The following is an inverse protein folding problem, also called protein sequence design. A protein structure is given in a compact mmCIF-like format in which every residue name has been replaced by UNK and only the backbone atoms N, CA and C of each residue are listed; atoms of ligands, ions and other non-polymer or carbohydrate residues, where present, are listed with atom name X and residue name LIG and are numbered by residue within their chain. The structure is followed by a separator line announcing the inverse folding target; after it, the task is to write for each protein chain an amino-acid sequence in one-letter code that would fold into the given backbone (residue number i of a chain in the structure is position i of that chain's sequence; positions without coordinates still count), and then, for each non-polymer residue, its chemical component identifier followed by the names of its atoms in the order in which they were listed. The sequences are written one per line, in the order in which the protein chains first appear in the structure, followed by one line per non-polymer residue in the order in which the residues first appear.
data_IF_122809313689
#
_entry.id   IF_122809313689
#
_cell.length_a   1.000
_cell.length_b   1.000
_cell.length_c   1.000
_cell.angle_alpha   90.00
_cell.angle_beta   90.00
_cell.angle_gamma   90.00
#
_symmetry.space_group_name_H-M   'P 1'
#
loop_
_entity.id
_entity.type
_entity.pdbx_description
1 polymer ?
#
# COMPACT_ATOMS: atom_id res chain seq x y z
N UNK A 1 23.41 -3.40 -29.22
CA UNK A 1 23.12 -2.16 -29.34
C UNK A 1 22.78 -2.00 -27.59
N UNK A 2 23.53 -1.55 -26.64
CA UNK A 2 24.12 -0.97 -25.78
C UNK A 2 22.56 0.29 -25.44
N UNK A 3 21.76 0.09 -24.60
CA UNK A 3 20.73 1.00 -23.90
C UNK A 3 21.17 1.78 -23.10
N UNK A 4 21.13 3.41 -23.32
CA UNK A 4 22.09 4.15 -22.48
C UNK A 4 20.82 3.77 -20.97
N UNK A 5 21.68 4.17 -19.96
CA UNK A 5 20.74 4.49 -18.67
C UNK A 5 20.45 5.86 -19.07
N UNK A 6 20.36 6.64 -19.56
CA UNK A 6 19.48 7.47 -19.84
C UNK A 6 17.98 7.17 -20.32
N UNK A 7 18.52 6.66 -21.40
CA UNK A 7 17.24 6.23 -22.07
C UNK A 7 16.13 5.50 -21.57
N UNK A 8 16.20 4.83 -19.91
CA UNK A 8 15.95 3.90 -19.05
C UNK A 8 15.03 4.70 -17.50
N UNK A 9 15.34 6.29 -18.08
CA UNK A 9 15.12 7.24 -17.29
C UNK A 9 13.86 8.00 -17.77
N UNK A 10 13.53 7.70 -18.92
CA UNK A 10 12.19 8.42 -19.33
C UNK A 10 11.01 7.26 -19.21
N UNK A 11 10.88 6.72 -18.47
CA UNK A 11 9.54 6.06 -18.17
C UNK A 11 8.48 7.24 -17.66
N UNK A 12 7.38 6.90 -18.89
CA UNK A 12 6.03 7.77 -18.69
C UNK A 12 5.45 6.93 -17.76
N UNK A 13 4.96 7.68 -16.90
CA UNK A 13 3.35 7.16 -15.71
C UNK A 13 2.65 6.11 -16.85
N UNK A 14 2.31 6.25 -17.66
CA UNK A 14 2.09 4.99 -18.61
C UNK A 14 2.31 3.79 -18.50
N UNK A 15 3.68 3.64 -18.29
CA UNK A 15 4.47 2.17 -18.30
C UNK A 15 3.84 1.69 -16.78
N UNK A 16 4.20 1.78 -16.11
CA UNK A 16 3.00 1.79 -14.77
C UNK A 16 1.83 1.05 -14.59
N UNK A 17 1.14 1.60 -15.60
CA UNK A 17 -0.59 0.97 -16.15
C UNK A 17 -0.65 -0.14 -16.75
N UNK A 18 0.74 -0.44 -17.49
CA UNK A 18 0.80 -2.37 -17.72
C UNK A 18 1.71 -3.16 -16.40
N UNK A 19 1.97 -2.44 -15.52
CA UNK A 19 2.52 -3.60 -14.27
C UNK A 19 1.54 -3.73 -13.50
N UNK A 20 1.47 -5.32 -13.75
CA UNK A 20 0.45 -6.05 -12.58
C UNK A 20 1.50 -7.17 -11.85
N UNK A 21 0.99 -7.12 -10.59
CA UNK A 21 1.56 -8.53 -9.77
C UNK A 21 0.81 -9.32 -9.36
N UNK A 22 1.31 -10.21 -8.76
CA UNK A 22 0.28 -11.59 -8.32
C UNK A 22 0.14 -10.96 -7.08
N UNK A 23 -0.88 -11.40 -6.72
CA UNK A 23 -1.10 -11.45 -4.80
C UNK A 23 -1.75 -13.11 -4.93
N UNK A 24 -1.47 -13.91 -3.65
CA UNK A 24 -1.83 -14.78 -3.56
C UNK A 24 -3.20 -15.09 -2.38
N UNK A 25 -4.04 -15.94 -2.65
CA UNK A 25 -4.93 -16.02 -1.64
C UNK A 25 -4.18 -17.49 -0.90
N UNK A 26 -4.08 -16.59 0.47
CA UNK A 26 -4.00 -17.78 1.90
C UNK A 26 -4.94 -17.16 3.20
N UNK A 27 -5.53 -18.38 3.57
CA UNK A 27 -6.20 -17.96 4.59
C UNK A 27 -5.30 -17.75 5.71
N UNK A 28 -5.51 -16.42 6.69
CA UNK A 28 -5.16 -16.23 7.25
C UNK A 28 -3.70 -16.08 7.79
N UNK A 29 -3.01 -15.87 8.84
CA UNK A 29 -1.52 -15.51 9.24
C UNK A 29 -0.53 -16.16 8.77
N UNK A 30 0.32 -15.61 7.27
CA UNK A 30 1.63 -16.52 6.95
C UNK A 30 2.92 -16.28 7.87
N UNK A 31 3.61 -17.27 7.98
CA UNK A 31 4.59 -17.72 8.91
C UNK A 31 5.89 -16.76 8.33
N UNK A 32 6.51 -16.89 7.16
CA UNK A 32 7.07 -16.76 6.52
C UNK A 32 7.06 -15.45 5.19
N UNK A 33 6.81 -14.03 5.80
CA UNK A 33 5.67 -13.51 4.41
C UNK A 33 6.66 -13.09 3.39
N UNK A 34 8.24 -12.80 4.18
CA UNK A 34 9.10 -11.66 3.10
C UNK A 34 9.80 -12.84 2.23
N UNK A 35 9.30 -13.90 1.98
CA UNK A 35 9.50 -14.73 0.58
C UNK A 35 8.27 -15.21 -0.61
N UNK A 36 8.67 -14.89 -1.91
CA UNK A 36 7.94 -15.64 -2.86
C UNK A 36 6.69 -16.52 -2.39
N UNK A 37 5.82 -16.71 -2.57
CA UNK A 37 4.89 -15.63 -3.52
C UNK A 37 4.41 -14.49 -2.73
N UNK A 38 4.90 -14.10 -1.69
CA UNK A 38 3.59 -12.86 -0.91
C UNK A 38 4.60 -11.56 -0.87
N UNK A 39 5.69 -11.78 -0.97
CA UNK A 39 6.64 -10.46 -1.27
C UNK A 39 6.40 -10.26 -2.27
N UNK A 40 6.32 -8.36 -2.09
CA UNK A 40 6.13 -7.47 -3.26
C UNK A 40 7.29 -7.36 -4.15
N UNK A 41 7.61 -6.71 -5.51
CA UNK A 41 8.88 -6.08 -5.85
C UNK A 41 9.40 -5.13 -5.46
N UNK A 42 10.59 -5.06 -5.01
CA UNK A 42 11.65 -3.67 -4.91
C UNK A 42 11.44 -3.02 -6.08
N UNK A 43 11.22 -2.11 -5.71
CA UNK A 43 11.10 -0.92 -7.17
C UNK A 43 12.24 0.00 -6.79
N UNK A 44 12.77 0.29 -6.24
CA UNK A 44 13.97 0.92 -6.03
C UNK A 44 14.56 1.55 -6.78
N UNK A 45 15.55 0.52 -7.54
CA UNK A 45 16.07 1.52 -9.11
C UNK A 45 15.04 2.23 -10.26
N UNK A 46 13.29 1.94 -9.98
CA UNK A 46 12.69 2.65 -10.95
C UNK A 46 12.16 3.86 -10.24
N UNK A 47 12.24 4.10 -9.06
CA UNK A 47 12.35 5.34 -7.89
C UNK A 47 13.68 6.24 -7.56
N UNK A 48 14.39 5.77 -7.59
CA UNK A 48 15.53 6.40 -7.45
C UNK A 48 15.56 6.56 -6.09
N UNK A 49 14.75 6.04 -5.23
CA UNK A 49 14.48 6.16 -3.86
C UNK A 49 15.47 4.84 -2.46
N UNK A 50 15.85 4.83 -1.86
CA UNK A 50 16.43 4.13 -0.74
C UNK A 50 15.40 3.20 -0.01
N UNK A 51 15.35 1.97 -0.22
CA UNK A 51 14.59 0.92 0.05
C UNK A 51 14.91 0.38 1.26
N UNK A 52 14.35 0.73 2.19
CA UNK A 52 14.52 0.52 3.75
C UNK A 52 13.17 -0.51 4.23
N UNK A 53 12.54 -1.18 3.63
CA UNK A 53 11.22 -1.74 4.24
C UNK A 53 11.18 -3.38 2.98
N UNK A 54 10.79 -4.16 3.38
CA UNK A 54 10.10 -5.11 2.46
C UNK A 54 8.50 -5.77 3.24
N UNK A 55 7.90 -5.46 2.11
CA UNK A 55 6.23 -5.38 1.86
C UNK A 55 5.94 -6.55 1.79
N UNK A 56 5.28 -7.46 2.20
CA UNK A 56 4.48 -8.43 1.54
C UNK A 56 3.12 -8.93 1.99
N UNK A 57 2.14 -9.17 0.94
CA UNK A 57 0.78 -9.27 0.90
C UNK A 57 0.08 -9.90 0.29
N UNK A 58 -0.79 -10.54 1.08
CA UNK A 58 -1.66 -11.87 0.78
C UNK A 58 -3.52 -11.25 1.26
N UNK A 59 -4.54 -12.24 0.45
CA UNK A 59 -5.78 -11.53 0.75
C UNK A 59 -6.41 -13.22 1.34
N UNK A 60 -7.28 -13.25 1.34
CA UNK A 60 -8.73 -14.40 1.57
C UNK A 60 -10.17 -13.36 1.76
N UNK A 61 -11.08 -14.64 1.74
CA UNK A 61 -12.87 -13.60 1.58
C UNK A 61 -12.86 -12.91 3.09
N UNK A 62 -11.82 -13.13 4.02
CA UNK A 62 -12.40 -11.94 5.09
C UNK A 62 -11.45 -10.63 4.89
N UNK A 63 -10.57 -10.19 3.73
CA UNK A 63 -9.87 -9.30 4.04
C UNK A 63 -8.55 -9.19 2.91
N UNK A 64 -7.32 -8.29 3.26
CA UNK A 64 -6.00 -8.06 2.99
C UNK A 64 -5.32 -8.13 4.35
N UNK A 65 -4.24 -8.34 3.94
CA UNK A 65 -3.08 -8.57 5.20
C UNK A 65 -1.90 -8.20 4.40
N UNK A 66 -0.81 -7.47 5.31
CA UNK A 66 -0.04 -7.22 5.13
C UNK A 66 1.05 -7.47 5.89
N UNK A 67 2.29 -7.61 5.58
CA UNK A 67 3.29 -7.84 6.66
C UNK A 67 4.47 -7.02 6.25
N UNK A 68 5.12 -6.39 6.72
CA UNK A 68 5.99 -4.85 6.91
C UNK A 68 7.00 -5.14 7.88
N UNK A 69 8.46 -5.36 6.96
CA UNK A 69 9.72 -5.19 8.25
C UNK A 69 10.58 -3.85 7.53
N UNK A 70 10.49 -2.74 8.30
CA UNK A 70 11.11 -1.94 8.92
C UNK A 70 12.48 -2.02 8.62
N UNK A 71 13.44 -2.15 8.57
CA UNK A 71 15.05 -2.04 8.46
C UNK A 71 15.84 -0.90 9.07
N UNK A 72 14.73 -0.18 9.88
CA UNK A 72 15.26 1.54 10.53
C UNK A 72 14.61 0.94 11.51
N UNK A 73 15.28 1.92 12.58
CA UNK A 73 14.80 1.81 14.65
C UNK A 73 13.38 2.20 14.12
N UNK A 74 12.47 2.33 14.92
CA UNK A 74 11.31 3.36 15.16
C UNK A 74 11.96 4.68 15.73
N UNK A 75 11.37 5.75 14.98
CA UNK A 75 11.63 7.07 15.49
C UNK A 75 10.50 7.31 16.55
N UNK A 76 9.54 8.05 15.90
CA UNK A 76 8.20 8.79 16.45
C UNK A 76 7.24 8.71 15.78
N UNK A 77 5.89 8.94 15.80
CA UNK A 77 4.60 9.20 15.19
C UNK A 77 4.03 10.50 15.16
N UNK A 78 3.61 10.83 13.91
CA UNK A 78 2.92 12.32 13.88
C UNK A 78 1.82 12.15 13.99
N UNK A 79 0.64 12.73 14.59
CA UNK A 79 -0.20 13.17 14.10
C UNK A 79 -1.13 14.45 14.35
N UNK A 80 -1.51 15.31 13.41
CA UNK A 80 -2.09 14.93 12.08
C UNK A 80 -1.51 14.66 10.88
N UNK A 81 -0.62 15.16 10.94
CA UNK A 81 0.67 15.54 10.01
C UNK A 81 1.32 13.94 9.77
N UNK A 82 0.65 13.06 9.32
CA UNK A 82 1.24 11.54 9.19
C UNK A 82 2.57 11.36 8.72
N UNK A 83 2.93 11.91 8.06
CA UNK A 83 3.99 12.32 6.88
C UNK A 83 5.10 13.00 7.62
N UNK A 84 4.93 13.61 8.62
CA UNK A 84 6.11 14.18 9.58
C UNK A 84 6.66 12.63 10.53
N UNK A 85 6.30 11.78 10.47
CA UNK A 85 6.32 10.44 11.36
C UNK A 85 6.62 9.35 10.90
N UNK A 86 7.14 8.17 11.36
CA UNK A 86 6.47 6.73 11.13
C UNK A 86 5.10 6.41 11.02
N UNK A 87 5.24 6.10 9.87
CA UNK A 87 3.60 5.65 9.46
C UNK A 87 3.60 4.90 8.18
N UNK A 88 2.39 4.14 7.91
CA UNK A 88 2.27 3.42 6.97
C UNK A 88 1.09 3.75 6.05
N UNK A 89 0.97 4.11 5.03
CA UNK A 89 -0.06 4.78 3.91
C UNK A 89 -0.42 4.24 3.07
N UNK A 90 -1.62 3.27 2.86
CA UNK A 90 -2.08 2.31 2.02
C UNK A 90 -3.20 2.49 1.07
N UNK A 91 -2.85 2.60 -0.44
CA UNK A 91 -3.70 3.16 -1.12
C UNK A 91 -4.51 1.74 -1.84
N UNK A 92 -5.55 1.71 -2.07
CA UNK A 92 -6.38 1.14 -2.78
C UNK A 92 -7.60 1.48 -3.68
N UNK A 93 -7.51 0.81 -4.45
CA UNK A 93 -9.07 0.97 -5.68
C UNK A 93 -9.12 -0.20 -6.14
N UNK A 94 -10.56 -0.46 -5.39
CA UNK A 94 -11.24 -2.11 -5.56
C UNK A 94 -12.09 -2.37 -6.92
N UNK A 95 -11.58 -1.22 -7.77
CA UNK A 95 -12.11 -1.68 -9.77
C UNK A 95 -10.83 -1.36 -10.12
N UNK A 96 -9.46 -0.93 -9.99
CA UNK A 96 -8.54 -0.88 -10.66
C UNK A 96 -8.74 0.01 -12.11
N UNK A 97 -9.46 0.78 -11.78
CA UNK A 97 -9.88 2.03 -12.73
C UNK A 97 -8.94 2.92 -12.78
N UNK A 98 -8.02 2.58 -14.10
CA UNK A 98 -6.97 3.38 -14.53
C UNK A 98 -7.30 4.58 -15.48
N UNK A 99 -8.72 4.79 -15.84
CA UNK A 99 -9.21 5.92 -16.42
C UNK A 99 -9.94 6.96 -15.47
N UNK A 100 -9.80 6.40 -14.14
CA UNK A 100 -10.00 7.48 -13.40
C UNK A 100 -9.08 8.36 -13.17
N UNK A 101 -9.94 9.81 -13.22
CA UNK A 101 -8.79 10.71 -13.18
C UNK A 101 -8.96 11.67 -11.70
N UNK A 102 -9.87 10.99 -10.60
CA UNK A 102 -9.77 11.39 -9.33
C UNK A 102 -10.59 10.49 -8.50
N UNK A 103 -10.11 10.43 -7.43
CA UNK A 103 -10.57 9.69 -6.44
C UNK A 103 -12.07 9.45 -6.05
N UNK A 104 -12.57 8.21 -6.14
CA UNK A 104 -13.74 7.97 -6.37
C UNK A 104 -13.97 6.89 -5.10
N UNK A 105 -15.16 6.37 -4.96
CA UNK A 105 -16.13 5.99 -4.12
C UNK A 105 -15.47 4.33 -3.55
N UNK A 106 -14.65 3.73 -4.87
CA UNK A 106 -13.93 2.92 -4.85
C UNK A 106 -12.67 2.70 -4.46
N UNK A 107 -12.01 4.17 -4.12
CA UNK A 107 -10.87 4.26 -3.53
C UNK A 107 -10.22 4.07 -1.91
N UNK A 108 -9.46 4.10 -1.58
CA UNK A 108 -9.02 4.16 -0.19
C UNK A 108 -7.83 4.64 0.38
N UNK A 109 -8.08 5.16 1.16
CA UNK A 109 -6.52 5.90 1.60
C UNK A 109 -6.47 5.16 3.19
N UNK A 110 -5.97 4.13 3.52
CA UNK A 110 -5.73 4.23 4.86
C UNK A 110 -4.69 4.74 5.96
N UNK A 111 -4.13 4.69 6.65
CA UNK A 111 -2.75 4.93 7.52
C UNK A 111 -3.49 4.20 8.94
N UNK A 112 -1.81 3.55 8.73
CA UNK A 112 -1.37 2.97 9.81
C UNK A 112 -0.30 3.44 10.64
N UNK A 113 -0.18 3.24 12.06
CA UNK A 113 0.81 3.77 13.00
C UNK A 113 1.47 2.49 13.60
N UNK A 114 2.73 2.30 14.02
CA UNK A 114 3.55 1.42 14.96
C UNK A 114 2.72 1.49 15.81
N UNK A 115 2.45 2.51 16.50
CA UNK A 115 1.93 2.56 18.00
C UNK A 115 0.60 3.25 17.94
N UNK A 116 -0.46 3.22 18.99
CA UNK A 116 -1.60 4.10 19.08
C UNK A 116 -0.74 5.50 19.40
N UNK A 117 -1.88 6.62 18.74
CA UNK A 117 -2.21 7.49 18.57
C UNK A 117 -3.32 8.44 18.93
N UNK A 118 -3.37 9.13 19.79
CA UNK A 118 -4.67 9.56 20.16
C UNK A 118 -5.62 8.59 19.90
N UNK A 119 -5.50 6.96 20.59
CA UNK A 119 -6.32 6.43 20.91
C UNK A 119 -6.52 5.24 19.20
N UNK A 120 -6.17 5.86 18.64
CA UNK A 120 -5.96 4.98 17.34
C UNK A 120 -4.42 4.47 16.76
N UNK A 121 -5.01 2.88 16.37
CA UNK A 121 -3.58 2.29 15.67
C UNK A 121 -3.96 2.58 14.10
N UNK A 122 -5.11 2.43 13.62
CA UNK A 122 -5.21 2.94 12.31
C UNK A 122 -6.49 3.78 11.76
N UNK A 123 -6.75 4.35 10.78
CA UNK A 123 -8.05 5.13 10.22
C UNK A 123 -8.19 5.24 8.56
N UNK A 124 -9.16 5.45 8.09
CA UNK A 124 -9.31 5.73 6.46
C UNK A 124 -9.50 7.62 6.49
N UNK A 125 -8.78 8.19 5.50
CA UNK A 125 -8.17 9.14 5.46
C UNK A 125 -8.81 9.90 3.62
N UNK A 126 -9.60 9.26 3.16
CA UNK A 126 -9.66 9.33 1.89
C UNK A 126 -10.71 10.51 1.36
N UNK A 127 -9.95 11.28 0.55
CA UNK A 127 -10.64 12.53 0.22
C UNK A 127 -11.08 12.55 -1.25
N UNK A 128 -12.74 12.25 -1.35
CA UNK A 128 -13.03 12.12 -2.34
C UNK A 128 -13.26 13.44 -3.22
N UNK A 129 -12.74 13.35 -4.58
CA UNK A 129 -13.32 14.10 -5.42
C UNK A 129 -14.35 13.99 -6.11
N UNK A 130 -15.56 14.81 -6.65
CA UNK A 130 -16.58 14.64 -7.45
C UNK A 130 -18.21 14.31 -6.34
N UNK A 131 -19.14 13.76 -7.24
CA UNK A 131 -20.09 13.61 -6.29
C UNK A 131 -20.57 12.06 -5.63
N UNK A 132 -19.65 11.69 -6.22
CA UNK A 132 -19.02 9.48 -6.00
C UNK A 132 -18.44 9.73 -4.48
N UNK A 133 -19.22 9.60 -3.40
CA UNK A 133 -18.56 9.41 -2.33
C UNK A 133 -19.34 8.73 -1.63
N UNK A 134 -18.68 8.03 -0.09
CA UNK A 134 -19.26 6.95 0.98
C UNK A 134 -18.58 7.43 1.96
N UNK A 135 -19.40 6.72 3.21
CA UNK A 135 -18.67 6.69 4.62
C UNK A 135 -17.24 6.15 4.62
N UNK A 136 -16.50 6.94 5.28
CA UNK A 136 -15.13 6.21 5.73
C UNK A 136 -15.08 5.19 6.54
N UNK A 137 -14.50 4.08 6.77
CA UNK A 137 -14.59 3.08 7.10
C UNK A 137 -14.46 3.16 8.88
N UNK A 138 -15.26 2.14 9.66
CA UNK A 138 -14.94 2.06 11.32
C UNK A 138 -13.49 1.66 11.02
N UNK A 139 -12.72 2.64 12.08
CA UNK A 139 -11.31 2.16 12.05
C UNK A 139 -11.06 1.09 13.03
N UNK A 140 -12.17 0.34 13.25
CA UNK A 140 -12.18 -0.79 14.22
C UNK A 140 -11.87 -1.71 13.01
N UNK A 141 -12.24 -1.63 11.56
CA UNK A 141 -12.09 -2.84 10.68
C UNK A 141 -10.50 -3.16 9.94
N UNK A 142 -9.75 -2.04 11.24
CA UNK A 142 -8.34 -1.88 10.62
C UNK A 142 -7.76 -2.46 11.73
N UNK A 143 -6.70 -3.02 11.96
CA UNK A 143 -5.91 -3.98 12.58
C UNK A 143 -4.63 -3.98 12.23
N UNK A 144 -3.81 -3.76 13.25
CA UNK A 144 -2.51 -3.75 13.46
C UNK A 144 -1.76 -4.39 14.87
N UNK A 145 -0.56 -4.66 14.50
CA UNK A 145 0.24 -5.27 15.58
C UNK A 145 1.98 -5.23 15.46
N UNK A 146 2.24 -4.42 16.07
CA UNK A 146 3.79 -4.05 15.62
C UNK A 146 4.36 -5.04 16.90
N UNK A 147 5.87 -5.44 16.01
CA UNK A 147 7.03 -5.67 17.04
C UNK A 147 8.18 -4.88 16.42
N UNK A 148 8.73 -4.11 18.14
CA UNK A 148 10.12 -3.66 17.89
C UNK A 148 11.13 -4.15 18.08
N UNK A 149 12.81 -4.41 17.30
CA UNK A 149 13.80 -4.88 17.88
C UNK A 149 14.32 -3.36 17.92
N UNK A 150 16.09 -3.96 17.79
CA UNK A 150 17.31 -2.47 18.06
C UNK A 150 16.98 -1.91 16.86
N UNK A 151 17.14 -2.04 15.70
CA UNK A 151 17.25 -1.53 14.42
C UNK A 151 16.54 -1.81 13.65
N UNK A 152 14.82 -1.98 14.06
CA UNK A 152 14.32 -2.33 12.95
C UNK A 152 12.60 -2.66 13.79
N UNK A 153 11.41 -2.86 13.08
CA UNK A 153 10.20 -3.25 13.52
C UNK A 153 9.45 -3.72 12.61
N UNK A 154 8.60 -4.32 13.19
CA UNK A 154 7.70 -5.03 11.77
C UNK A 154 6.33 -4.96 12.25
N UNK A 155 5.27 -4.39 11.09
CA UNK A 155 4.43 -4.43 11.53
C UNK A 155 3.17 -5.27 10.83
N UNK A 156 2.16 -6.01 11.22
CA UNK A 156 1.57 -6.74 10.67
C UNK A 156 0.03 -6.48 10.86
N UNK A 157 -0.35 -6.49 9.49
CA UNK A 157 -1.84 -4.92 9.32
C UNK A 157 -2.74 -5.67 8.70
N UNK A 158 -4.02 -5.87 9.02
CA UNK A 158 -5.26 -6.52 8.75
C UNK A 158 -6.21 -5.74 8.55
N UNK A 159 -6.70 -5.61 7.49
CA UNK A 159 -7.90 -4.56 6.34
C UNK A 159 -9.22 -5.69 6.33
N UNK A 160 -10.11 -5.26 7.31
CA UNK A 160 -11.37 -6.42 7.10
C UNK A 160 -12.00 -6.32 5.74
N UNK A 161 -12.44 -7.31 5.17
CA UNK A 161 -13.18 -7.05 3.80
C UNK A 161 -14.59 -5.80 3.63
N UNK A 162 -14.84 -5.78 5.36
CA UNK A 162 -15.63 -4.36 5.41
C UNK A 162 -15.25 -2.96 5.24
N UNK A 163 -14.05 -2.71 5.86
CA UNK A 163 -13.49 -1.39 5.15
C UNK A 163 -13.37 -1.02 4.02
N UNK A 164 -12.73 -2.19 2.93
CA UNK A 164 -12.98 -2.17 1.34
C UNK A 164 -14.03 -2.22 0.62
N UNK A 165 -14.49 -0.79 0.78
CA UNK A 165 -15.48 -0.80 -0.31
C UNK A 165 -15.78 -1.26 -1.41
N UNK A 166 -16.47 -2.27 -1.74
CA UNK A 166 -16.72 -3.31 -3.34
C UNK A 166 -15.73 -4.17 -3.08
N UNK A 167 -14.63 -4.78 -2.16
CA UNK A 167 -13.63 -5.65 -2.39
C UNK A 167 -14.87 -7.18 -2.51
N UNK A 168 -14.55 -7.64 -3.44
CA UNK A 168 -14.97 -8.83 -3.98
C UNK A 168 -14.58 -9.70 -4.78
N UNK A 169 -13.01 -10.63 -4.41
CA UNK A 169 -12.48 -11.10 -4.81
C UNK A 169 -12.71 -12.23 -5.88
N UNK A 170 -14.01 -12.78 -5.77
CA UNK A 170 -14.55 -13.56 -6.77
C UNK A 170 -15.60 -12.99 -7.64
N UNK A 171 -15.87 -11.79 -7.89
CA UNK A 171 -16.15 -11.04 -8.92
C UNK A 171 -15.30 -9.84 -9.11
N UNK A 172 -14.04 -9.64 -8.76
CA UNK A 172 -13.09 -9.04 -9.42
C UNK A 172 -11.75 -9.18 -8.72
N UNK A 173 -11.13 -9.40 -9.97
CA UNK A 173 -9.53 -10.07 -9.55
C UNK A 173 -8.68 -9.08 -10.28
N UNK A 174 -8.83 -8.07 -9.90
CA UNK A 174 -7.86 -6.92 -9.67
C UNK A 174 -7.96 -5.75 -9.15
N UNK A 175 -6.81 -5.33 -7.83
CA UNK A 175 -7.03 -4.08 -7.50
C UNK A 175 -5.99 -3.08 -8.04
N UNK A 176 -6.09 -1.89 -7.58
CA UNK A 176 -5.18 -0.74 -7.72
C UNK A 176 -4.62 -0.54 -6.37
N UNK A 177 -3.34 -0.68 -6.13
CA UNK A 177 -2.44 -0.43 -5.55
C UNK A 177 -1.63 0.39 -5.52
N UNK A 178 -0.82 1.15 -4.17
CA UNK A 178 0.04 1.91 -3.67
C UNK A 178 0.50 1.86 -2.62
N UNK A 179 1.23 2.45 -2.19
CA UNK A 179 1.74 2.63 -0.55
C UNK A 179 2.82 3.48 -0.45
N UNK A 180 2.96 4.13 0.60
CA UNK A 180 3.77 5.21 1.26
C UNK A 180 4.67 4.63 2.33
N UNK A 181 5.29 4.15 2.89
CA UNK A 181 6.27 4.55 4.76
C UNK A 181 6.94 5.47 4.53
N UNK A 182 6.37 5.94 5.79
CA UNK A 182 6.80 7.12 6.42
C UNK A 182 7.98 7.53 7.09
N UNK A 183 8.78 8.04 7.30
CA UNK A 183 9.87 8.32 8.12
C UNK A 183 9.93 9.63 8.86
N UNK A 184 10.03 9.42 10.58
CA UNK A 184 10.60 10.81 10.96
C UNK A 184 12.15 11.01 10.75
N UNK A 185 12.08 12.06 9.56
CA UNK A 185 13.03 13.52 9.49
C UNK A 185 13.81 12.68 8.43
N UNK A 186 12.96 11.74 7.57
CA UNK A 186 13.86 10.71 6.42
C UNK A 186 13.04 11.01 4.94
N UNK A 187 13.25 10.86 3.39
CA UNK A 187 12.37 10.55 2.71
C UNK A 187 11.60 9.18 2.71
N UNK A 188 10.40 9.35 2.47
CA UNK A 188 9.02 7.89 2.46
C UNK A 188 10.19 6.57 1.31
N UNK A 189 9.97 5.96 1.50
CA UNK A 189 9.50 4.59 0.97
C UNK A 189 8.26 4.47 -0.29
N UNK A 190 8.46 4.80 -1.38
CA UNK A 190 6.97 4.96 -2.05
C UNK A 190 7.22 3.17 -2.89
N UNK A 191 6.11 2.86 -3.26
CA UNK A 191 6.03 1.25 -4.29
C UNK A 191 6.12 1.60 -5.54
N UNK A 192 5.30 1.92 -6.82
CA UNK A 192 5.09 2.06 -7.79
C UNK A 192 5.53 3.31 -8.65
N UNK A 193 5.26 4.60 -7.99
CA UNK A 193 5.08 6.40 -8.15
C UNK A 193 5.87 6.72 -7.04
N UNK A 194 6.72 7.47 -7.06
CA UNK A 194 7.37 8.78 -5.98
C UNK A 194 6.12 9.43 -6.11
N UNK A 195 6.36 9.74 -4.65
CA UNK A 195 5.51 10.71 -4.00
C UNK A 195 5.86 11.89 -3.78
N UNK A 196 7.09 12.04 -4.08
CA UNK A 196 7.66 13.48 -3.96
C UNK A 196 7.75 13.91 -5.39
N UNK A 197 7.37 13.33 -6.38
CA UNK A 197 7.24 13.62 -7.84
C UNK A 197 5.52 13.72 -8.32
N UNK A 198 4.85 12.78 -7.50
CA UNK A 198 3.12 12.36 -8.13
C UNK A 198 2.29 12.83 -6.71
N UNK A 199 1.23 13.41 -7.02
CA UNK A 199 0.47 13.58 -5.99
C UNK A 199 -0.58 12.16 -5.91
N UNK A 200 -0.16 11.07 -5.21
CA UNK A 200 -0.68 9.84 -5.27
C UNK A 200 -1.62 9.67 -5.14
N UNK A 201 -2.23 10.26 -3.39
CA UNK A 201 -2.94 10.54 -2.64
C UNK A 201 -4.53 11.41 -3.99
N UNK A 202 -4.01 11.60 -5.11
CA UNK A 202 -5.47 12.42 -5.96
C UNK A 202 -5.42 11.29 -7.07
N UNK A 203 -4.22 10.63 -7.74
CA UNK A 203 -4.68 10.06 -9.07
C UNK A 203 -4.46 8.94 -8.93
N UNK A 204 -5.63 7.63 -8.63
CA UNK A 204 -5.44 6.66 -8.55
C UNK A 204 -5.21 5.36 -9.56
N UNK A 205 -5.45 6.33 -10.87
CA UNK A 205 -4.64 5.73 -12.44
C UNK A 205 -3.16 5.70 -12.54
N UNK A 206 -3.07 6.34 -11.39
CA UNK A 206 -1.04 6.16 -10.89
C UNK A 206 -0.54 4.53 -10.63
N UNK A 207 -1.90 3.80 -9.67
CA UNK A 207 -1.47 3.01 -8.58
C UNK A 207 -0.89 1.87 -9.76
N UNK A 208 -0.15 0.90 -9.21
CA UNK A 208 -0.28 -0.60 -9.69
C UNK A 208 -1.60 -1.11 -9.57
N UNK A 209 -1.44 -2.51 -10.85
CA UNK A 209 -2.52 -3.15 -10.98
C UNK A 209 -1.96 -4.50 -9.68
N UNK A 210 -2.48 -5.15 -9.02
CA UNK A 210 -2.18 -6.02 -8.55
C UNK A 210 -3.45 -7.07 -9.07
N UNK A 211 -3.33 -8.23 -9.43
CA UNK A 211 -3.38 -9.80 -9.85
C UNK A 211 -4.23 -10.61 -8.63
N UNK A 212 -5.44 -10.66 -8.14
CA UNK A 212 -5.60 -11.70 -6.92
C UNK A 212 -5.77 -13.37 -8.07
N UNK A 213 -4.83 -13.97 -7.36
CA UNK A 213 -4.64 -15.03 -7.19
C UNK A 213 -4.89 -16.13 -6.63
N UNK A 214 -5.83 -17.14 -7.10
CA UNK A 214 -6.55 -18.55 -5.97
C UNK A 214 -5.57 -19.16 -6.18
N UNK A 215 -5.06 -19.41 -4.71
CA UNK A 215 -4.68 -20.81 -5.27
C UNK A 215 -4.78 -21.53 -5.79
N UNK A 216 -4.41 -22.50 -6.60
CA UNK A 216 -5.30 -23.67 -7.41
C UNK A 216 -4.88 -24.73 -6.42
N UNK A 217 -5.75 -25.37 -6.11
CA UNK A 217 -5.98 -26.62 -5.07
C UNK A 217 -5.46 -27.43 -6.19
#
# INVERSE_FOLDING_TARGET
MSISLEEIYSFSPSCFLQFAIDVQEHKGVVKTPYKKPFLLPNTEIFLEEESFAEVSMWYDSEGVYLSILIKKPFEDVSFPNVQEGDSVELFFDTRDLKSAGSIHKFCHHFVFFPKVVEGMIAYEMTKFRGEETRALCDPKLLQAETVFAKNSYEMKLFIEKEALYGFDPRSFNRLGFTYRINRKGDYPQDFNVSSTDYSIEKYPSTWASLRLKNLAM
#
